data_IF_664778913981
#
_entry.id   IF_664778913981
#
_cell.length_a   1.000
_cell.length_b   1.000
_cell.length_c   1.000
_cell.angle_alpha   90.00
_cell.angle_beta   90.00
_cell.angle_gamma   90.00
#
_symmetry.space_group_name_H-M   'P 1'
#
loop_
_entity.id
_entity.type
_entity.pdbx_description
1 polymer ?
#
# COMPACT_ATOMS: atom_id res chain seq x y z
N UNK A 1 1.72 -28.79 -20.56
CA UNK A 1 3.16 -27.68 -19.87
C UNK A 1 2.80 -27.78 -18.24
N UNK A 2 3.28 -28.11 -17.53
CA UNK A 2 2.29 -28.18 -16.00
C UNK A 2 2.86 -26.73 -15.30
N UNK A 3 3.45 -25.71 -15.74
CA UNK A 3 4.01 -24.43 -14.54
C UNK A 3 2.79 -23.20 -15.54
N UNK A 4 2.89 -22.39 -14.13
CA UNK A 4 1.61 -21.32 -14.80
C UNK A 4 2.66 -20.18 -14.92
N UNK A 5 2.12 -19.52 -16.64
CA UNK A 5 3.26 -18.93 -17.21
C UNK A 5 3.11 -17.23 -16.62
N UNK A 6 1.62 -16.97 -15.73
CA UNK A 6 0.55 -16.26 -15.81
C UNK A 6 -0.26 -15.56 -16.89
N UNK A 7 -0.99 -14.39 -16.73
CA UNK A 7 -1.66 -13.92 -17.58
C UNK A 7 -0.97 -13.15 -18.59
N UNK A 8 -1.11 -12.95 -20.00
CA UNK A 8 -0.95 -11.86 -21.05
C UNK A 8 -1.75 -10.40 -20.87
N UNK A 9 -1.85 -9.67 -21.80
CA UNK A 9 -3.13 -8.59 -21.67
C UNK A 9 -4.37 -9.25 -22.21
N UNK A 10 -4.04 -9.64 -23.24
CA UNK A 10 -5.15 -10.78 -24.35
C UNK A 10 -5.84 -11.93 -23.29
N UNK A 11 -5.13 -12.05 -22.04
CA UNK A 11 -5.88 -13.38 -21.60
C UNK A 11 -6.81 -12.82 -21.03
N UNK A 12 -6.95 -11.79 -20.26
CA UNK A 12 -8.01 -10.92 -19.47
C UNK A 12 -9.21 -11.09 -19.82
N UNK A 13 -10.50 -11.04 -19.34
CA UNK A 13 -11.78 -10.62 -19.97
C UNK A 13 -12.00 -9.90 -18.70
N UNK A 14 -13.12 -8.87 -19.69
CA UNK A 14 -13.95 -7.87 -18.71
C UNK A 14 -14.84 -8.45 -17.83
N UNK A 15 -15.20 -8.12 -16.38
CA UNK A 15 -16.27 -9.31 -15.64
C UNK A 15 -15.43 -10.12 -14.92
N UNK A 16 -15.20 -10.90 -15.76
CA UNK A 16 -14.00 -12.25 -14.72
C UNK A 16 -13.77 -12.08 -13.21
N UNK A 17 -13.44 -13.02 -12.70
CA UNK A 17 -13.40 -13.22 -11.11
C UNK A 17 -12.40 -13.93 -10.97
N UNK A 18 -11.40 -13.79 -10.99
CA UNK A 18 -10.27 -14.76 -10.50
C UNK A 18 -9.98 -14.89 -9.20
N UNK A 19 -9.78 -15.91 -8.62
CA UNK A 19 -9.92 -16.44 -7.07
C UNK A 19 -7.83 -16.60 -6.99
N UNK A 20 -7.28 -15.89 -6.13
CA UNK A 20 -5.90 -16.49 -6.24
C UNK A 20 -5.96 -17.20 -5.44
N UNK A 21 -4.79 -17.85 -5.82
CA UNK A 21 -4.04 -19.32 -4.90
C UNK A 21 -3.36 -18.38 -3.78
N UNK A 22 -2.98 -19.65 -2.73
CA UNK A 22 -2.07 -19.08 -1.51
C UNK A 22 -2.79 -18.60 -0.24
N UNK A 23 -4.13 -19.12 -0.09
CA UNK A 23 -4.80 -17.99 1.18
C UNK A 23 -3.72 -18.63 2.12
N UNK A 24 -3.59 -17.41 3.43
CA UNK A 24 -2.19 -16.77 4.57
C UNK A 24 -3.36 -16.73 5.46
N UNK A 25 -2.53 -17.52 6.62
CA UNK A 25 -2.77 -17.61 7.75
C UNK A 25 -0.99 -16.65 8.37
N UNK A 26 -2.10 -14.87 8.69
CA UNK A 26 -1.08 -13.99 9.21
C UNK A 26 -1.06 -14.51 10.73
N UNK A 27 0.52 -14.43 11.37
CA UNK A 27 1.08 -14.52 12.83
C UNK A 27 1.41 -13.27 13.00
N UNK A 28 2.56 -14.08 14.36
CA UNK A 28 3.05 -13.04 15.04
C UNK A 28 4.48 -12.87 14.80
N UNK A 29 4.70 -14.25 13.90
CA UNK A 29 5.82 -13.71 13.24
C UNK A 29 6.11 -13.09 11.90
N UNK A 30 5.01 -13.12 11.50
CA UNK A 30 4.69 -12.23 10.19
C UNK A 30 4.73 -10.47 10.70
N UNK A 31 4.31 -10.30 12.27
CA UNK A 31 4.06 -8.76 12.92
C UNK A 31 6.16 -8.60 13.09
N UNK A 32 6.66 -9.73 13.63
CA UNK A 32 7.81 -9.42 14.02
C UNK A 32 9.34 -9.11 12.69
N UNK A 33 8.61 -9.86 11.46
CA UNK A 33 9.61 -9.52 10.48
C UNK A 33 9.43 -8.28 9.83
N UNK A 34 7.94 -8.21 9.96
CA UNK A 34 7.67 -6.80 9.19
C UNK A 34 7.99 -5.14 10.03
N UNK A 35 8.18 -5.88 11.65
CA UNK A 35 8.72 -4.46 12.56
C UNK A 35 10.20 -4.82 11.92
N UNK A 36 10.80 -5.93 12.14
CA UNK A 36 12.24 -5.80 11.72
C UNK A 36 13.09 -5.50 10.31
N UNK A 37 11.67 -5.15 9.43
CA UNK A 37 12.36 -4.89 8.24
C UNK A 37 12.01 -3.20 7.72
N UNK A 38 11.11 -2.75 8.49
CA UNK A 38 10.81 -1.24 8.25
C UNK A 38 10.97 -0.50 9.21
N UNK A 39 10.91 -0.93 10.71
CA UNK A 39 10.80 0.21 11.95
C UNK A 39 9.95 0.94 12.10
N UNK A 40 8.52 0.18 12.30
CA UNK A 40 7.67 0.96 12.58
C UNK A 40 7.16 1.11 14.15
N UNK A 41 6.96 1.95 14.63
CA UNK A 41 7.00 2.09 16.05
C UNK A 41 5.35 2.68 16.61
N UNK A 42 4.59 2.70 15.87
CA UNK A 42 3.25 2.83 16.14
C UNK A 42 2.59 1.79 17.41
N UNK A 43 2.10 2.56 18.12
CA UNK A 43 1.89 1.99 19.79
C UNK A 43 0.72 0.99 19.78
N UNK A 44 -0.17 1.34 18.98
CA UNK A 44 -1.40 0.16 18.64
C UNK A 44 -1.21 -0.89 18.20
N UNK A 45 -0.01 -1.01 17.27
CA UNK A 45 0.10 -2.26 16.49
C UNK A 45 1.09 -2.84 17.10
N UNK A 46 2.65 -1.83 18.33
CA UNK A 46 3.41 -2.78 18.48
C UNK A 46 3.39 -3.62 20.53
N UNK A 47 1.95 -2.71 20.72
CA UNK A 47 1.89 -3.05 22.24
C UNK A 47 0.44 -3.74 22.21
N UNK A 48 0.31 -5.00 22.92
CA UNK A 48 -0.86 -5.70 23.28
C UNK A 48 -1.25 -4.87 24.56
N UNK A 49 -1.04 -4.16 25.31
CA UNK A 49 -1.43 -3.63 26.16
C UNK A 49 -2.00 -2.35 26.37
N UNK A 50 -1.34 -1.79 25.07
CA UNK A 50 -2.15 -0.53 24.58
C UNK A 50 -2.90 -0.93 23.50
N UNK A 51 -2.70 -1.33 22.99
CA UNK A 51 -4.28 -1.30 22.48
C UNK A 51 -5.85 -1.97 23.03
N UNK A 52 -4.91 -2.88 23.90
CA UNK A 52 -6.15 -3.50 25.00
C UNK A 52 -6.70 -2.33 25.65
N UNK A 53 -6.03 -1.29 26.11
CA UNK A 53 -6.28 -0.37 26.85
C UNK A 53 -6.82 0.55 26.44
N UNK A 54 -7.07 0.92 25.11
CA UNK A 54 -7.91 1.71 24.24
C UNK A 54 -9.02 0.84 23.55
N UNK A 55 -9.22 -0.30 23.55
CA UNK A 55 -10.48 -0.58 23.40
C UNK A 55 -10.09 -2.12 22.14
N UNK A 56 -9.10 -2.29 21.87
CA UNK A 56 -8.95 -3.35 21.26
C UNK A 56 -8.74 -4.64 21.68
N UNK A 57 -9.12 -5.86 21.14
CA UNK A 57 -8.99 -7.08 21.21
C UNK A 57 -7.41 -7.75 22.02
N UNK A 58 -6.52 -6.92 21.29
CA UNK A 58 -5.13 -7.49 20.64
C UNK A 58 -4.44 -6.45 19.86
N UNK A 59 -3.44 -6.28 19.65
CA UNK A 59 -2.82 -5.53 18.74
C UNK A 59 -2.79 -6.21 17.57
N UNK A 60 -3.24 -4.83 15.96
CA UNK A 60 -3.56 -5.62 15.26
C UNK A 60 -2.61 -5.71 14.43
N UNK A 61 -2.68 -6.72 13.16
CA UNK A 61 -1.48 -6.82 12.05
C UNK A 61 -1.40 -4.57 11.63
N UNK A 62 0.13 -4.72 11.25
CA UNK A 62 -0.33 -3.23 10.45
C UNK A 62 -0.91 -3.33 9.16
N UNK A 63 -1.49 -2.11 8.90
CA UNK A 63 -2.45 -2.04 8.01
C UNK A 63 -1.98 -2.38 6.13
N UNK A 64 -0.56 -2.13 6.26
CA UNK A 64 -0.04 -1.95 5.06
C UNK A 64 0.81 -3.52 4.91
N UNK A 65 1.21 -4.54 6.02
CA UNK A 65 1.41 -5.55 6.09
C UNK A 65 0.09 -6.23 5.41
N UNK A 66 -1.31 -6.28 5.83
CA UNK A 66 -2.64 -6.72 5.77
C UNK A 66 -2.47 -6.33 4.06
N UNK A 67 -2.25 -4.94 3.44
CA UNK A 67 -2.04 -4.94 1.98
C UNK A 67 -1.11 -5.62 1.36
N UNK A 68 -0.12 -5.65 1.75
CA UNK A 68 0.64 -6.43 1.07
C UNK A 68 0.50 -7.63 0.67
N UNK A 69 0.18 -8.60 1.76
CA UNK A 69 -0.27 -9.84 1.72
C UNK A 69 -1.34 -9.66 0.83
N UNK A 70 -2.41 -9.46 1.11
CA UNK A 70 -3.56 -9.04 -0.05
C UNK A 70 -2.98 -9.01 -1.06
N UNK A 71 -2.63 -7.72 -1.66
CA UNK A 71 -1.48 -7.66 -3.10
C UNK A 71 -0.66 -8.64 -3.53
N UNK A 72 0.51 -9.32 -2.79
CA UNK A 72 0.99 -10.33 -2.99
C UNK A 72 0.33 -11.60 -3.85
N UNK A 73 -0.99 -11.78 -3.08
CA UNK A 73 -1.78 -12.87 -3.54
C UNK A 73 -2.47 -13.14 -4.96
N UNK A 74 -2.29 -11.44 -5.24
CA UNK A 74 -2.89 -10.88 -6.75
C UNK A 74 -2.00 -11.31 -7.80
N UNK A 75 -0.20 -11.43 -7.83
CA UNK A 75 0.78 -11.03 -8.37
C UNK A 75 0.47 -12.22 -9.50
N UNK A 76 0.42 -13.47 -9.42
CA UNK A 76 0.73 -14.36 -9.61
C UNK A 76 -0.40 -14.39 -11.02
N UNK A 77 -1.24 -14.20 -10.87
CA UNK A 77 -2.31 -13.94 -11.93
C UNK A 77 -2.08 -12.48 -12.83
N UNK A 78 -2.64 -11.33 -11.83
CA UNK A 78 -2.50 -10.32 -12.56
C UNK A 78 -1.32 -9.60 -13.13
N UNK A 79 -0.09 -9.43 -11.98
CA UNK A 79 0.91 -8.58 -12.46
C UNK A 79 2.32 -9.46 -12.65
N UNK A 80 2.34 -10.67 -12.79
CA UNK A 80 3.56 -11.20 -13.42
C UNK A 80 4.37 -11.05 -14.65
N UNK A 81 2.88 -10.51 -15.46
CA UNK A 81 3.87 -9.98 -16.53
C UNK A 81 3.59 -8.68 -17.02
N UNK A 82 3.61 -8.10 -15.79
CA UNK A 82 3.24 -6.35 -16.10
C UNK A 82 4.44 -5.90 -15.85
N UNK A 83 4.73 -4.51 -17.13
CA UNK A 83 5.49 -3.53 -16.66
C UNK A 83 5.74 -2.77 -15.63
N UNK A 84 4.71 -2.26 -15.33
CA UNK A 84 4.24 -1.46 -13.92
C UNK A 84 3.12 -1.32 -13.71
N UNK A 85 2.68 -1.20 -11.80
CA UNK A 85 1.68 -0.91 -11.36
C UNK A 85 1.49 0.86 -11.90
N UNK A 86 0.51 1.34 -12.68
CA UNK A 86 0.50 2.67 -12.81
C UNK A 86 -0.65 3.35 -11.56
N UNK A 87 -1.56 2.58 -10.95
CA UNK A 87 -2.15 3.47 -9.58
C UNK A 87 -2.84 2.51 -8.72
N UNK A 88 -3.27 3.34 -8.02
CA UNK A 88 -4.61 2.36 -7.20
C UNK A 88 -6.21 3.53 -6.90
N UNK A 89 -6.71 2.90 -6.50
CA UNK A 89 -7.75 3.82 -6.17
C UNK A 89 -9.32 2.96 -5.03
N UNK A 90 -10.00 3.42 -4.03
CA UNK A 90 -11.04 2.81 -3.66
C UNK A 90 -10.37 2.15 -2.81
N UNK A 91 -9.21 1.93 -2.09
CA UNK A 91 -9.05 1.79 -1.04
C UNK A 91 -9.51 1.38 0.62
N UNK A 92 -10.05 0.49 0.69
CA UNK A 92 -10.91 0.99 2.27
C UNK A 92 -10.35 0.10 3.21
N UNK A 93 -9.95 -0.20 4.08
CA UNK A 93 -9.34 -1.06 5.63
C UNK A 93 -10.74 -1.17 6.03
N UNK A 94 -11.38 -2.07 6.09
CA UNK A 94 -12.59 -2.82 6.48
C UNK A 94 -12.78 -2.77 8.10
N UNK A 95 -11.77 -3.92 8.20
CA UNK A 95 -11.31 -3.99 10.05
C UNK A 95 -10.19 -4.27 9.98
N UNK A 96 -9.57 -3.83 11.33
CA UNK A 96 -8.16 -4.68 11.28
C UNK A 96 -8.10 -6.21 11.92
N UNK A 97 -6.92 -6.72 11.17
CA UNK A 97 -6.66 -8.13 11.17
C UNK A 97 -5.57 -8.44 12.38
N UNK A 98 -5.73 -9.62 13.29
CA UNK A 98 -5.25 -10.48 14.22
C UNK A 98 -4.50 -11.45 14.00
N UNK A 99 -3.17 -11.92 14.44
CA UNK A 99 -2.56 -12.81 14.28
C UNK A 99 -3.73 -14.20 15.00
N UNK A 100 -2.93 -15.11 13.88
CA UNK A 100 -4.06 -16.09 13.70
C UNK A 100 -5.42 -16.14 12.52
N UNK A 101 -5.57 -15.05 11.88
CA UNK A 101 -6.43 -14.76 10.89
C UNK A 101 -6.22 -15.53 9.28
N UNK A 102 -6.45 -16.06 8.44
CA UNK A 102 -6.76 -16.23 7.54
C UNK A 102 -6.79 -15.59 6.09
N UNK A 103 -6.31 -14.97 5.68
CA UNK A 103 -6.48 -13.97 4.81
C UNK A 103 -6.83 -14.78 2.75
N UNK A 104 -7.59 -14.20 2.21
CA UNK A 104 -8.07 -14.97 0.95
C UNK A 104 -8.32 -13.85 -0.29
N UNK A 105 -7.94 -13.94 -1.38
CA UNK A 105 -7.63 -12.70 -2.18
C UNK A 105 -8.59 -13.18 -3.49
N UNK A 106 -9.38 -12.11 -4.15
CA UNK A 106 -10.09 -12.48 -5.32
C UNK A 106 -9.97 -11.37 -6.23
N UNK A 107 -9.43 -11.31 -6.85
CA UNK A 107 -9.80 -10.24 -7.77
C UNK A 107 -10.99 -9.72 -9.19
N UNK A 108 -11.42 -8.89 -9.43
CA UNK A 108 -12.65 -8.74 -10.39
C UNK A 108 -11.83 -7.52 -11.37
N UNK A 109 -11.66 -8.44 -12.83
CA UNK A 109 -11.60 -6.97 -13.66
C UNK A 109 -12.52 -6.36 -14.01
N UNK A 110 -12.25 -5.13 -13.88
CA UNK A 110 -13.70 -4.17 -14.37
C UNK A 110 -13.23 -3.49 -15.26
N UNK A 111 -12.05 -3.50 -16.11
CA UNK A 111 -11.48 -2.31 -17.23
C UNK A 111 -10.27 -2.72 -18.02
N UNK A 112 -10.57 -2.92 -19.61
CA UNK A 112 -9.18 -3.31 -20.01
C UNK A 112 -9.21 -1.92 -21.02
N UNK A 113 -7.87 -1.82 -21.59
CA UNK A 113 -7.65 -0.42 -22.52
C UNK A 113 -6.21 -1.23 -23.25
N UNK A 114 -6.51 -1.23 -24.50
CA UNK A 114 -5.00 -1.82 -25.09
C UNK A 114 -4.13 -0.02 -25.45
N UNK A 115 -2.71 -0.56 -25.50
CA UNK A 115 -2.26 0.76 -25.62
C UNK A 115 -1.98 1.03 -27.45
N UNK A 116 -1.93 2.51 -27.87
CA UNK A 116 -1.76 2.34 -29.10
C UNK A 116 -1.02 1.77 -29.88
N UNK A 117 0.37 1.20 -29.21
CA UNK A 117 1.33 0.66 -30.23
C UNK A 117 1.21 -0.80 -30.24
N UNK A 118 -0.32 -1.11 -29.64
CA UNK A 118 -0.37 -2.46 -29.21
C UNK A 118 0.34 -3.57 -29.05
N UNK A 119 1.50 -3.21 -27.98
CA UNK A 119 2.56 -4.21 -27.53
C UNK A 119 1.93 -4.16 -25.94
N UNK A 120 1.45 -3.10 -25.43
CA UNK A 120 0.77 -4.00 -24.04
C UNK A 120 -0.37 -3.51 -23.58
N UNK A 121 -1.40 -3.72 -22.58
CA UNK A 121 -2.45 -3.07 -22.48
C UNK A 121 -3.01 -2.73 -20.87
N UNK A 122 -3.67 -2.11 -20.47
CA UNK A 122 -3.81 -1.37 -18.99
C UNK A 122 -4.86 -2.33 -18.61
N UNK A 123 -4.86 -2.86 -17.61
CA UNK A 123 -5.70 -4.02 -16.86
C UNK A 123 -5.89 -3.42 -15.93
N UNK A 124 -7.78 -2.87 -15.24
CA UNK A 124 -7.66 -2.27 -14.05
C UNK A 124 -8.64 -3.76 -13.44
N UNK A 125 -8.36 -3.87 -12.25
CA UNK A 125 -8.91 -4.99 -11.29
C UNK A 125 -9.60 -4.28 -9.61
N UNK A 126 -10.29 -4.69 -9.18
CA UNK A 126 -10.81 -4.66 -8.08
C UNK A 126 -10.74 -6.23 -7.06
N UNK A 127 -9.58 -5.61 -6.42
CA UNK A 127 -9.23 -6.97 -5.81
C UNK A 127 -9.12 -6.62 -4.34
N UNK A 128 -10.51 -7.74 -3.50
CA UNK A 128 -10.72 -8.26 -2.28
C UNK A 128 -10.22 -8.84 -1.54
N UNK A 129 -9.82 -8.87 -0.45
CA UNK A 129 -9.19 -9.77 0.40
C UNK A 129 -10.30 -9.85 1.59
N UNK A 130 -10.31 -11.10 2.06
CA UNK A 130 -11.31 -11.39 2.91
C UNK A 130 -10.87 -12.38 4.10
N UNK A 131 -11.34 -12.50 5.06
CA UNK A 131 -11.11 -14.02 6.29
C UNK A 131 -11.43 -15.05 5.88
N UNK A 132 -11.31 -16.26 6.44
CA UNK A 132 -11.64 -17.84 6.38
C UNK A 132 -13.44 -17.54 6.74
N UNK A 133 -14.28 -16.67 7.23
CA UNK A 133 -15.42 -16.60 7.04
C UNK A 133 -16.18 -15.99 5.85
N UNK A 134 -14.97 -15.24 5.46
CA UNK A 134 -15.64 -14.42 3.88
C UNK A 134 -16.15 -12.85 3.89
N UNK A 135 -15.71 -12.25 5.68
CA UNK A 135 -15.45 -11.04 5.62
C UNK A 135 -14.26 -10.28 5.39
N UNK A 136 -14.99 -9.38 3.94
CA UNK A 136 -13.54 -8.32 3.74
C UNK A 136 -12.85 -8.11 4.85
N UNK A 137 -12.05 -7.73 4.76
CA UNK A 137 -11.05 -7.32 5.36
C UNK A 137 -10.40 -5.78 4.93
N UNK A 138 -9.90 -5.74 3.29
CA UNK A 138 -9.68 -4.88 2.69
C UNK A 138 -10.19 -4.88 0.60
N UNK A 139 -10.30 -4.14 0.30
CA UNK A 139 -10.64 -3.75 -0.83
C UNK A 139 -10.12 -2.83 -1.46
N UNK A 140 -9.82 -3.02 -2.92
CA UNK A 140 -9.05 -1.70 -3.78
C UNK A 140 -8.73 -2.05 -4.84
N UNK A 141 -8.98 -0.95 -5.99
CA UNK A 141 -9.21 -0.67 -7.35
C UNK A 141 -7.43 -0.19 -7.65
N UNK A 142 -6.99 -1.68 -8.64
CA UNK A 142 -5.46 -0.92 -9.36
C UNK A 142 -5.38 -1.29 -10.26
N UNK A 143 -4.48 -0.60 -11.33
CA UNK A 143 -4.39 -0.80 -13.19
C UNK A 143 -2.86 -0.90 -13.05
N UNK A 144 -2.80 -2.18 -14.02
CA UNK A 144 -0.96 -2.34 -14.17
C UNK A 144 -1.11 -2.22 -16.05
N UNK A 145 0.16 -1.73 -16.24
CA UNK A 145 0.67 -2.32 -17.57
C UNK A 145 1.29 -3.52 -18.43
N UNK A 146 -0.11 -4.36 -18.81
CA UNK A 146 0.62 -5.54 -18.68
C UNK A 146 1.12 -5.90 -20.61
N UNK A 147 2.26 -6.52 -20.50
CA UNK A 147 2.85 -7.22 -22.07
C UNK A 147 1.07 -8.00 -22.97
N UNK A 148 1.89 -7.59 -24.43
CA UNK A 148 0.93 -8.58 -24.98
C UNK A 148 2.01 -9.97 -25.50
N UNK A 149 1.53 -11.03 -25.32
CA UNK A 149 2.26 -12.20 -25.81
C UNK A 149 2.03 -12.11 -27.58
N UNK A 150 1.04 -11.81 -27.88
CA UNK A 150 1.19 -11.75 -29.26
C UNK A 150 0.62 -10.49 -29.45
N UNK A 151 0.76 -9.45 -30.27
CA UNK A 151 1.04 -7.85 -30.43
C UNK A 151 -0.49 -7.86 -31.61
N UNK A 152 -1.05 -9.15 -32.39
CA UNK A 152 -1.84 -9.26 -33.03
C UNK A 152 -3.43 -9.70 -32.71
N UNK A 153 -2.85 -9.85 -31.54
CA UNK A 153 -4.40 -11.22 -30.83
C UNK A 153 -5.57 -9.47 -30.77
N UNK A 154 -6.65 -9.63 -31.07
CA UNK A 154 -7.83 -9.12 -30.62
C UNK A 154 -8.38 -9.27 -29.48
N UNK A 155 -8.75 -7.90 -28.74
CA UNK A 155 -9.57 -7.90 -27.18
C UNK A 155 -11.00 -7.61 -28.05
N UNK A 156 -11.37 -8.55 -26.76
CA UNK A 156 -13.11 -8.77 -26.86
C UNK A 156 -13.77 -7.46 -26.39
N UNK A 157 -13.34 -6.46 -25.44
CA UNK A 157 -14.10 -5.21 -25.56
C UNK A 157 -13.25 -4.48 -24.53
N UNK A 158 -13.11 -2.78 -24.68
CA UNK A 158 -12.33 -2.60 -23.70
C UNK A 158 -13.37 -1.39 -22.59
N UNK A 159 -12.74 -1.36 -22.15
CA UNK A 159 -13.19 -0.59 -20.89
C UNK A 159 -12.36 0.72 -19.58
N UNK A 160 -12.58 1.59 -19.69
CA UNK A 160 -12.02 2.41 -18.82
C UNK A 160 -13.11 2.73 -17.38
N UNK A 161 -12.98 2.18 -16.46
CA UNK A 161 -14.19 2.45 -15.16
C UNK A 161 -13.68 3.54 -14.82
N UNK A 162 -14.75 4.43 -14.65
CA UNK A 162 -14.71 5.66 -13.54
C UNK A 162 -14.70 4.98 -12.20
N UNK A 163 -13.91 5.49 -11.52
CA UNK A 163 -13.19 5.13 -10.40
C UNK A 163 -13.26 6.30 -9.24
N UNK A 164 -13.74 6.43 -8.14
CA UNK A 164 -13.74 7.34 -7.07
C UNK A 164 -12.00 8.29 -6.80
N UNK A 165 -11.74 9.25 -6.91
CA UNK A 165 -10.90 9.79 -6.27
C UNK A 165 -10.06 9.48 -5.15
N UNK A 166 -11.34 9.92 -4.14
CA UNK A 166 -11.09 9.87 -2.86
C UNK A 166 -12.27 8.96 -2.06
N UNK A 167 -11.62 8.00 -0.89
CA UNK A 167 -12.11 7.09 -0.33
C UNK A 167 -13.37 8.31 0.51
N UNK A 168 -14.91 7.86 0.36
CA UNK A 168 -15.54 8.94 1.33
C UNK A 168 -15.17 8.85 2.56
N UNK A 169 -14.79 10.20 3.50
CA UNK A 169 -14.82 9.68 5.00
C UNK A 169 -16.05 9.05 5.69
N UNK A 170 -17.30 8.99 5.24
CA UNK A 170 -18.47 8.59 5.61
C UNK A 170 -18.37 7.02 5.72
N UNK A 171 -17.43 5.84 5.18
CA UNK A 171 -17.12 5.06 4.93
C UNK A 171 -16.13 4.62 5.84
N UNK A 172 -15.41 5.41 6.30
CA UNK A 172 -14.14 5.00 7.22
C UNK A 172 -14.59 4.98 8.73
N UNK A 173 -16.02 5.86 9.63
CA UNK A 173 -15.87 5.60 10.45
C UNK A 173 -16.50 4.38 11.26
N UNK A 174 -16.57 2.86 10.27
CA UNK A 174 -17.11 1.64 11.43
C UNK A 174 -15.90 0.83 11.23
N UNK A 175 -14.44 1.50 10.89
CA UNK A 175 -13.66 0.23 10.36
C UNK A 175 -12.89 -0.25 11.73
N UNK A 176 -13.15 0.81 12.33
CA UNK A 176 -11.99 0.50 13.75
C UNK A 176 -13.28 0.21 15.50
N UNK A 177 -13.04 -0.49 16.51
CA UNK A 177 -13.61 -0.33 17.46
C UNK A 177 -13.80 0.76 18.09
N UNK A 178 -14.30 1.48 18.81
CA UNK A 178 -14.72 2.90 19.62
C UNK A 178 -13.22 2.90 20.42
N UNK A 179 -12.53 3.72 20.54
CA UNK A 179 -11.39 3.65 21.18
C UNK A 179 -11.69 4.67 22.85
N UNK A 180 -11.29 4.65 23.45
CA UNK A 180 -10.93 5.19 24.99
C UNK A 180 -10.13 6.16 25.25
N UNK A 181 -10.43 7.06 24.18
CA UNK A 181 -10.00 8.25 24.50
C UNK A 181 -9.02 8.90 25.61
N UNK A 182 -9.67 8.98 27.21
CA UNK A 182 -9.25 8.95 28.21
C UNK A 182 -7.80 7.59 28.96
N UNK A 183 -7.85 6.68 27.89
CA UNK A 183 -6.55 5.52 27.94
C UNK A 183 -5.77 5.58 26.83
N UNK A 184 -5.72 6.56 26.15
CA UNK A 184 -4.84 6.82 25.04
C UNK A 184 -3.78 7.89 25.60
N UNK A 185 -2.59 6.90 26.20
CA UNK A 185 -1.67 7.36 26.70
C UNK A 185 -0.79 8.30 25.19
N UNK A 186 -0.35 9.39 25.29
CA UNK A 186 0.20 10.27 24.16
C UNK A 186 1.88 9.86 24.81
N UNK A 187 2.27 9.99 25.76
CA UNK A 187 3.61 10.00 26.25
C UNK A 187 4.24 8.03 25.26
N UNK A 188 3.48 7.22 25.77
CA UNK A 188 3.63 5.69 25.32
C UNK A 188 3.36 5.82 23.78
N UNK A 189 2.90 6.80 22.76
CA UNK A 189 2.07 7.13 21.64
C UNK A 189 3.14 7.89 21.03
N UNK A 190 4.52 8.52 21.84
CA UNK A 190 5.50 9.59 21.14
C UNK A 190 4.86 10.20 20.65
N UNK A 191 3.62 11.23 20.57
CA UNK A 191 3.64 12.20 20.36
C UNK A 191 2.71 13.39 21.16
N UNK A 192 2.37 14.44 21.61
CA UNK A 192 1.86 15.12 22.36
C UNK A 192 0.28 15.78 21.25
N UNK A 193 0.20 15.74 19.63
CA UNK A 193 -0.23 16.23 18.73
C UNK A 193 -1.49 15.06 18.40
N UNK A 194 -2.94 15.58 18.72
CA UNK A 194 -4.22 14.89 18.23
C UNK A 194 -4.53 15.28 16.72
N UNK A 195 -5.92 15.01 16.74
CA UNK A 195 -6.33 15.46 15.78
C UNK A 195 -6.66 17.09 15.23
N UNK A 196 -6.83 17.63 16.43
CA UNK A 196 -6.67 18.83 16.53
C UNK A 196 -6.40 20.13 16.11
N UNK A 197 -4.28 19.47 16.18
CA UNK A 197 -3.16 20.11 16.09
C UNK A 197 -2.94 19.61 14.42
N UNK A 198 -3.32 18.97 13.89
CA UNK A 198 -3.09 19.04 12.51
C UNK A 198 -4.19 20.25 11.46
N UNK A 199 -3.77 20.68 10.81
CA UNK A 199 -4.08 22.12 9.74
C UNK A 199 -4.06 21.78 8.12
N UNK A 200 -4.90 21.57 7.40
CA UNK A 200 -4.72 21.10 5.76
C UNK A 200 -3.98 22.17 5.35
N UNK A 201 -2.75 22.08 4.43
CA UNK A 201 -1.92 22.77 3.76
C UNK A 201 -0.34 22.47 4.66
N UNK A 202 -0.48 21.62 5.97
CA UNK A 202 0.10 21.54 6.92
C UNK A 202 1.38 20.70 6.00
N UNK A 203 2.81 21.45 6.25
CA UNK A 203 3.82 19.86 5.36
C UNK A 203 4.96 19.71 6.53
N UNK A 204 5.06 18.63 6.48
CA UNK A 204 5.98 17.87 7.79
C UNK A 204 7.22 17.04 7.07
N UNK A 205 8.35 17.20 7.14
CA UNK A 205 9.68 16.59 6.61
C UNK A 205 10.04 15.48 8.02
N UNK A 206 10.07 14.39 7.90
CA UNK A 206 10.03 13.20 8.71
C UNK A 206 11.33 12.86 9.08
N UNK A 207 12.31 13.66 8.26
CA UNK A 207 13.84 13.47 8.92
C UNK A 207 15.05 12.91 8.67
N UNK A 208 14.29 11.70 8.51
CA UNK A 208 14.98 10.04 8.75
C UNK A 208 15.03 9.59 7.43
N UNK A 209 16.37 9.28 7.29
CA UNK A 209 16.74 8.08 5.99
C UNK A 209 16.94 7.05 5.97
N UNK A 210 16.28 5.98 5.68
CA UNK A 210 16.47 4.18 5.47
C UNK A 210 17.38 3.88 4.13
N UNK A 211 18.60 2.90 4.46
CA UNK A 211 19.05 2.60 3.35
C UNK A 211 18.25 1.35 2.71
N UNK A 212 18.26 1.27 1.48
CA UNK A 212 18.03 -0.20 1.32
C UNK A 212 18.56 -1.58 0.77
N UNK A 213 18.42 -2.25 1.45
CA UNK A 213 19.85 -3.89 1.11
C UNK A 213 19.00 -4.32 0.13
N UNK A 214 19.71 -5.19 -0.58
CA UNK A 214 19.50 -6.49 -1.07
C UNK A 214 18.13 -7.73 -0.59
N UNK A 215 18.88 -8.03 0.60
CA UNK A 215 17.94 -9.08 1.32
C UNK A 215 17.09 -8.64 2.11
N UNK A 216 16.81 -7.30 2.41
CA UNK A 216 15.35 -6.78 3.15
C UNK A 216 14.24 -7.21 2.13
N UNK A 217 14.56 -6.51 1.01
CA UNK A 217 13.52 -6.18 0.15
C UNK A 217 13.00 -7.40 -0.22
N UNK A 218 13.95 -8.19 -0.58
CA UNK A 218 13.60 -9.74 -1.15
C UNK A 218 12.80 -10.62 0.03
N UNK A 219 13.41 -10.36 1.25
CA UNK A 219 12.65 -11.13 2.51
C UNK A 219 11.44 -10.48 3.21
N UNK A 220 11.23 -8.86 2.86
CA UNK A 220 9.81 -8.72 2.91
C UNK A 220 8.55 -9.00 1.59
N UNK A 221 9.33 -9.05 -0.20
CA UNK A 221 8.91 -9.63 -0.89
C UNK A 221 8.15 -11.05 -0.90
N UNK A 222 9.27 -11.97 -0.39
CA UNK A 222 8.54 -13.11 0.23
C UNK A 222 8.12 -13.42 1.43
N UNK A 223 7.78 -12.55 2.18
CA UNK A 223 7.03 -12.67 3.43
C UNK A 223 5.53 -12.33 2.86
N UNK A 224 5.04 -11.28 1.90
CA UNK A 224 4.17 -11.11 1.22
C UNK A 224 3.71 -12.23 0.17
N UNK A 225 4.74 -13.33 -0.09
CA UNK A 225 4.77 -14.50 -1.06
C UNK A 225 4.57 -13.51 -2.54
N UNK A 226 4.66 -12.41 -3.01
CA UNK A 226 4.74 -12.36 -4.15
C UNK A 226 5.27 -12.24 -4.61
N UNK A 227 5.78 -12.75 -6.02
CA UNK A 227 6.13 -13.76 -6.66
C UNK A 227 7.00 -12.99 -8.24
N UNK A 228 6.73 -11.68 -8.27
CA UNK A 228 6.94 -10.36 -9.63
C UNK A 228 8.71 -10.60 -9.64
N UNK A 229 8.67 -11.38 -11.03
CA UNK A 229 10.54 -11.47 -11.15
C UNK A 229 11.61 -10.47 -10.86
N UNK A 230 11.07 -9.56 -11.47
CA UNK A 230 11.95 -8.59 -11.32
C UNK A 230 13.23 -7.90 -10.15
N UNK A 231 12.23 -8.59 -8.81
CA UNK A 231 12.75 -8.24 -7.43
C UNK A 231 13.44 -9.23 -7.01
N UNK A 232 13.28 -10.54 -7.35
CA UNK A 232 14.45 -11.37 -7.51
C UNK A 232 15.72 -12.38 -8.21
N UNK A 233 15.46 -12.14 -9.18
CA UNK A 233 16.22 -12.80 -10.18
C UNK A 233 17.35 -11.94 -10.72
N UNK A 234 18.32 -11.44 -10.27
CA UNK A 234 19.36 -10.89 -10.38
C UNK A 234 20.28 -11.14 -11.89
N UNK A 235 19.95 -12.73 -12.04
CA UNK A 235 20.86 -13.12 -13.47
C UNK A 235 19.88 -12.84 -14.82
N UNK A 236 18.64 -12.66 -14.69
CA UNK A 236 17.98 -12.20 -15.73
C UNK A 236 17.45 -10.70 -15.82
N UNK A 237 17.42 -10.05 -14.65
CA UNK A 237 17.04 -8.66 -14.98
C UNK A 237 18.60 -7.86 -15.17
N UNK A 238 20.31 -8.70 -15.84
CA UNK A 238 21.04 -8.11 -16.29
C UNK A 238 21.04 -7.36 -17.97
N UNK A 239 20.24 -8.06 -18.39
CA UNK A 239 19.24 -7.75 -19.97
C UNK A 239 18.67 -6.57 -19.73
N UNK A 240 18.02 -6.20 -18.80
CA UNK A 240 17.11 -5.36 -18.49
C UNK A 240 17.59 -3.74 -18.39
N UNK A 241 16.72 -2.92 -18.64
CA UNK A 241 17.00 -1.75 -18.95
C UNK A 241 17.76 -1.11 -17.49
N UNK A 242 17.47 -1.72 -16.50
CA UNK A 242 18.37 -0.82 -15.01
C UNK A 242 19.37 -2.41 -14.92
N UNK A 243 19.70 -3.29 -15.44
CA UNK A 243 21.11 -4.08 -14.87
C UNK A 243 21.13 -4.75 -13.73
N UNK A 244 19.97 -4.48 -12.66
CA UNK A 244 19.84 -4.90 -11.63
C UNK A 244 18.53 -5.00 -11.26
N UNK A 245 18.14 -5.54 -9.76
CA UNK A 245 16.69 -6.03 -9.47
C UNK A 245 16.05 -4.59 -8.96
N UNK A 246 14.80 -4.20 -9.33
CA UNK A 246 14.05 -3.51 -8.51
C UNK A 246 13.19 -3.82 -7.77
N UNK A 247 13.55 -2.87 -6.18
CA UNK A 247 12.79 -2.97 -5.81
C UNK A 247 11.05 -2.76 -5.46
N UNK A 248 10.33 -3.68 -4.70
CA UNK A 248 9.08 -3.51 -5.10
C UNK A 248 8.46 -2.29 -4.24
N UNK A 249 7.80 -1.72 -5.17
CA UNK A 249 6.99 -0.35 -4.92
C UNK A 249 6.44 -0.47 -3.88
N UNK A 250 5.59 -1.45 -2.95
CA UNK A 250 5.15 -1.29 -2.17
C UNK A 250 5.90 -1.48 -0.37
N UNK A 251 7.30 -1.62 -0.66
CA UNK A 251 8.00 -1.76 -0.08
C UNK A 251 8.73 -0.26 0.46
N UNK A 252 8.28 0.54 -0.64
CA UNK A 252 8.85 1.89 -0.57
C UNK A 252 7.53 3.22 0.24
N UNK A 253 6.13 1.98 0.11
CA UNK A 253 4.99 2.74 0.99
C UNK A 253 4.86 2.32 2.30
N UNK A 254 5.95 1.00 2.76
CA UNK A 254 6.19 0.73 4.44
C UNK A 254 7.20 1.61 4.55
N UNK A 255 8.52 1.87 3.85
CA UNK A 255 9.60 2.78 4.69
C UNK A 255 8.88 4.01 4.54
N UNK A 256 8.12 4.47 3.89
CA UNK A 256 8.11 6.04 3.85
C UNK A 256 7.05 6.32 5.47
N UNK A 257 5.66 5.11 5.28
CA UNK A 257 4.89 4.69 6.53
C UNK A 257 5.44 4.96 7.92
N UNK A 258 6.39 3.92 7.98
CA UNK A 258 7.63 4.12 9.15
C UNK A 258 8.01 5.33 9.72
N UNK A 259 8.89 6.07 8.27
CA UNK A 259 9.65 7.65 8.64
C UNK A 259 8.41 8.09 9.11
N UNK A 260 6.91 8.23 8.59
CA UNK A 260 5.81 9.03 8.66
C UNK A 260 6.12 9.38 10.41
N UNK A 261 5.95 8.25 11.03
CA UNK A 261 5.65 8.55 12.96
C UNK A 261 6.39 9.77 13.21
N UNK A 262 7.43 9.76 12.56
CA UNK A 262 8.68 11.00 13.35
C UNK A 262 7.72 12.33 12.32
N UNK A 263 6.51 12.97 13.57
CA UNK A 263 5.26 14.25 12.70
C UNK A 263 4.22 13.52 13.20
N UNK A 264 3.95 12.25 12.48
CA UNK A 264 2.85 11.81 12.57
C UNK A 264 2.04 10.13 13.60
N UNK A 265 2.91 10.59 14.76
CA UNK A 265 3.09 9.28 15.92
C UNK A 265 1.02 8.85 15.78
N UNK A 266 0.47 9.76 16.28
CA UNK A 266 -0.58 9.92 16.38
C UNK A 266 -1.60 9.10 15.55
N UNK A 267 -0.89 10.07 14.01
CA UNK A 267 -2.02 9.09 12.97
C UNK A 267 -1.62 7.39 13.04
N UNK A 268 -2.56 6.77 13.91
CA UNK A 268 -1.68 5.34 13.90
C UNK A 268 -2.10 4.31 12.83
N UNK A 269 -3.63 4.21 11.86
CA UNK A 269 -3.93 3.73 11.76
C UNK A 269 -4.51 3.74 10.03
N UNK A 270 -4.09 3.26 8.47
CA UNK A 270 -4.50 3.87 7.53
C UNK A 270 -5.75 3.17 7.87
N UNK A 271 -6.92 4.23 7.37
CA UNK A 271 -8.04 4.30 7.19
C UNK A 271 -8.48 3.89 5.52
N UNK A 272 -7.87 4.41 4.25
CA UNK A 272 -7.78 3.82 3.21
C UNK A 272 -6.64 4.76 2.25
N UNK A 273 -6.68 4.25 0.74
CA UNK A 273 -6.00 4.68 -0.06
C UNK A 273 -6.98 5.54 -0.99
N UNK A 274 -6.81 6.43 -1.55
CA UNK A 274 -6.72 7.47 -1.95
C UNK A 274 -6.28 6.92 -3.85
N UNK A 275 -5.41 7.12 -3.85
CA UNK A 275 -4.60 6.97 -4.63
C UNK A 275 -2.51 6.77 -4.10
N UNK A 276 -2.14 6.25 -5.42
CA UNK A 276 -0.53 5.78 -5.48
C UNK A 276 0.15 6.04 -6.76
N UNK A 277 1.31 6.36 -6.85
CA UNK A 277 2.34 6.87 -7.93
C UNK A 277 3.21 5.76 -7.29
N UNK A 278 4.07 5.28 -7.86
CA UNK A 278 5.70 5.03 -8.01
C UNK A 278 6.13 5.59 -8.72
N UNK A 279 6.94 6.56 -8.71
CA UNK A 279 7.30 7.96 -9.35
C UNK A 279 8.55 7.46 -10.23
N UNK A 280 9.09 6.60 -9.97
CA UNK A 280 10.44 5.97 -9.93
C UNK A 280 10.96 4.96 -9.50
N UNK A 281 11.84 4.17 -9.74
CA UNK A 281 12.35 3.15 -9.51
C UNK A 281 13.46 3.26 -7.94
N UNK A 282 13.18 2.22 -7.25
CA UNK A 282 14.57 2.71 -6.15
C UNK A 282 15.12 0.90 -6.31
N UNK A 283 16.24 1.01 -5.69
CA UNK A 283 17.49 -0.02 -6.07
C UNK A 283 17.92 -0.16 -4.66
N UNK A 284 18.75 -1.23 -4.34
CA UNK A 284 19.44 -1.48 -3.39
C UNK A 284 20.61 -0.68 -3.60
N UNK A 285 20.81 -0.01 -2.16
CA UNK A 285 21.92 1.00 -1.97
C UNK A 285 21.25 2.63 -1.99
N UNK A 286 20.13 2.64 -2.62
CA UNK A 286 19.35 3.92 -2.21
C UNK A 286 18.97 4.27 -1.37
N UNK A 287 19.05 5.36 -0.83
CA UNK A 287 18.54 5.86 0.62
C UNK A 287 17.28 6.83 0.81
N UNK A 288 16.16 5.89 1.24
CA UNK A 288 14.57 6.40 1.19
C UNK A 288 14.35 7.87 2.15
N UNK A 289 14.04 8.93 1.78
CA UNK A 289 13.40 9.61 2.91
C UNK A 289 12.18 9.66 2.81
N UNK A 290 11.28 10.58 3.32
CA UNK A 290 9.74 11.02 3.05
C UNK A 290 9.31 12.34 3.73
N UNK A 291 8.57 12.68 3.47
CA UNK A 291 7.48 14.04 3.67
C UNK A 291 5.96 13.79 3.39
N UNK A 292 5.12 14.64 4.51
CA UNK A 292 4.24 14.29 3.96
C UNK A 292 3.08 15.90 4.10
N UNK A 293 2.13 16.16 3.52
CA UNK A 293 0.80 16.81 3.48
C UNK A 293 -0.31 16.80 4.33
N UNK A 294 -0.91 17.22 5.03
CA UNK A 294 -1.88 17.18 5.59
C UNK A 294 -3.25 18.05 4.05
N UNK A 295 -3.58 17.12 3.52
CA UNK A 295 -4.41 17.90 2.61
C UNK A 295 -5.75 17.85 3.18
N UNK A 296 -6.31 17.54 4.05
CA UNK A 296 -7.69 17.51 4.88
C UNK A 296 -8.09 16.61 5.79
N UNK A 297 -8.20 17.43 6.50
CA UNK A 297 -9.21 16.80 7.78
C UNK A 297 -10.79 16.59 7.90
N UNK A 298 -11.15 15.45 8.73
CA UNK A 298 -12.19 14.97 8.44
C UNK A 298 -12.55 14.39 9.56
N UNK A 299 -13.74 14.86 10.65
CA UNK A 299 -14.82 14.20 11.63
C UNK A 299 -15.42 13.23 10.67
N UNK A 300 -15.76 12.03 11.60
CA UNK A 300 -16.58 11.34 11.49
C UNK A 300 -17.69 10.79 11.91
N UNK A 301 -18.60 11.08 11.11
CA UNK A 301 -19.97 11.09 11.62
C UNK A 301 -19.92 9.42 12.77
N UNK A 302 -20.66 10.25 13.97
CA UNK A 302 -21.00 9.07 14.84
C UNK A 302 -19.42 8.72 15.78
N UNK A 303 -18.50 9.40 15.37
CA UNK A 303 -16.89 9.12 16.08
C UNK A 303 -16.90 10.42 16.75
N UNK A 304 -16.61 10.32 18.43
CA UNK A 304 -16.14 11.43 19.00
C UNK A 304 -14.53 11.52 19.53
N UNK A 305 -14.03 10.06 19.33
CA UNK A 305 -12.73 9.48 19.65
C UNK A 305 -11.93 9.76 18.89
N UNK A 306 -11.84 9.66 17.29
CA UNK A 306 -11.16 9.77 16.49
C UNK A 306 -11.18 10.33 15.27
N UNK A 307 -10.64 11.43 14.53
CA UNK A 307 -11.25 11.49 13.67
C UNK A 307 -10.49 11.12 12.02
N UNK A 308 -10.49 11.77 10.86
CA UNK A 308 -9.22 11.52 10.04
C UNK A 308 -8.20 12.17 9.51
N UNK A 309 -7.03 12.33 9.06
CA UNK A 309 -6.42 12.96 8.31
C UNK A 309 -6.15 12.43 6.85
N UNK A 310 -6.21 12.93 5.45
CA UNK A 310 -6.05 12.63 4.28
C UNK A 310 -4.51 13.49 4.09
N UNK A 311 -3.71 12.37 4.31
CA UNK A 311 -2.67 12.57 3.67
C UNK A 311 -2.00 12.25 2.72
N UNK A 312 -0.74 13.43 2.41
CA UNK A 312 0.15 12.98 0.96
C UNK A 312 1.00 12.40 1.12
N UNK A 313 1.71 11.42 1.58
CA UNK A 313 3.48 11.32 1.71
C UNK A 313 3.81 11.17 0.36
N UNK A 314 5.14 11.83 0.26
CA UNK A 314 6.20 11.69 -0.94
C UNK A 314 7.30 11.31 -0.32
N UNK A 315 7.96 10.24 -0.92
CA UNK A 315 9.25 9.74 -1.04
C UNK A 315 9.91 9.92 -1.50
N UNK A 316 11.38 10.17 -1.44
CA UNK A 316 12.99 10.93 -2.05
C UNK A 316 13.69 9.57 -2.17
N UNK A 317 14.51 9.59 -2.94
CA UNK A 317 15.59 8.54 -2.72
C UNK A 317 17.04 9.60 -3.00
N UNK A 318 18.35 9.36 -1.62
CA UNK A 318 19.35 10.09 -1.70
C UNK A 318 19.40 11.69 -1.85
N UNK A 319 17.78 12.02 -1.41
CA UNK A 319 17.82 13.61 -0.99
C UNK A 319 16.41 13.55 -0.14
N UNK A 320 17.54 14.17 0.91
CA UNK A 320 16.51 14.78 2.27
C UNK A 320 15.02 15.75 1.23
N UNK A 321 14.62 15.89 2.73
CA UNK A 321 13.01 16.44 2.16
C UNK A 321 12.70 17.99 2.87
N UNK A 322 13.52 18.78 3.14
CA UNK A 322 13.20 19.80 3.98
C UNK A 322 13.07 20.73 3.03
N UNK A 323 13.23 20.88 1.69
CA UNK A 323 12.45 21.57 0.80
C UNK A 323 11.16 21.16 0.34
N UNK A 324 10.49 19.59 0.33
CA UNK A 324 9.95 19.37 0.00
C UNK A 324 9.97 18.95 -1.32
N UNK A 325 11.06 18.20 -1.80
CA UNK A 325 11.00 17.88 -3.39
C UNK A 325 9.33 16.91 -4.02
N UNK A 326 9.15 17.98 -4.83
CA UNK A 326 7.70 17.33 -5.49
C UNK A 326 7.75 17.26 -7.07
N UNK A 327 6.69 17.71 -7.48
CA UNK A 327 6.34 18.54 -8.79
C UNK A 327 7.32 19.35 -9.49
N UNK A 328 7.61 18.53 -11.02
CA UNK A 328 8.57 20.11 -11.41
C UNK A 328 7.97 19.82 -13.22
N UNK A 329 7.38 21.49 -12.84
CA UNK A 329 6.53 21.33 -14.90
C UNK A 329 5.56 20.06 -14.66
N UNK A 330 5.57 19.50 -15.84
CA UNK A 330 4.87 18.00 -16.13
C UNK A 330 5.58 17.31 -15.75
N UNK A 331 6.26 17.03 -15.06
CA UNK A 331 6.77 15.71 -14.61
C UNK A 331 7.08 15.91 -13.00
N UNK A 332 8.06 15.22 -12.13
CA UNK A 332 8.66 15.10 -10.82
C UNK A 332 9.89 15.45 -10.48
N UNK A 333 10.36 15.81 -9.47
CA UNK A 333 12.26 16.01 -9.04
C UNK A 333 12.08 14.79 -9.06
N UNK A 334 13.07 14.30 -9.92
CA UNK A 334 14.17 13.19 -10.27
C UNK A 334 14.38 12.24 -9.26
N UNK A 335 14.30 12.69 -7.55
CA UNK A 335 14.36 11.87 -6.48
C UNK A 335 13.19 11.52 -6.14
N UNK A 336 11.89 11.89 -6.36
CA UNK A 336 10.62 11.38 -6.02
C UNK A 336 10.42 10.07 -7.01
N UNK A 337 10.37 8.85 -5.69
CA UNK A 337 10.63 7.52 -5.87
C UNK A 337 8.28 7.32 -5.68
N UNK A 338 8.27 7.83 -4.71
CA UNK A 338 6.23 7.65 -4.29
C UNK A 338 5.78 8.75 -4.38
N UNK A 339 4.59 8.58 -4.84
CA UNK A 339 3.06 10.27 -4.51
C UNK A 339 2.40 8.93 -4.04
N UNK A 340 2.22 9.25 -2.65
CA UNK A 340 1.12 8.22 -1.67
C UNK A 340 -0.36 9.46 -1.69
N UNK A 341 -1.70 8.81 -1.77
CA UNK A 341 -2.57 9.85 -1.16
C UNK A 341 -3.65 8.75 -0.14
N UNK A 342 -3.59 8.95 0.81
CA UNK A 342 -4.82 8.12 1.58
C UNK A 342 -5.12 8.76 2.97
N UNK A 343 -6.19 8.11 3.72
CA UNK A 343 -6.60 8.66 4.73
C UNK A 343 -5.51 8.05 6.11
N UNK A 344 -5.78 8.57 7.16
CA UNK A 344 -5.15 7.91 8.53
C UNK A 344 -6.42 7.92 9.50
N UNK A 345 -6.58 7.38 10.85
CA UNK A 345 -7.11 7.46 11.28
C UNK A 345 -5.66 8.06 12.70
N UNK A 346 -6.62 9.22 13.39
CA UNK A 346 -5.53 10.28 14.52
C UNK A 346 -6.49 10.37 15.40
N UNK A 347 -6.13 9.77 17.28
CA UNK A 347 -7.33 10.55 18.26
C UNK A 347 -7.95 11.67 18.50
N UNK A 348 -9.10 12.13 18.66
CA UNK A 348 -9.06 13.29 18.94
C UNK A 348 -8.86 14.10 20.44
#
# INVERSE_FOLDING_TARGET
>A
MKTNPGRFFEDFRLGETIRHATPRTVTTGDVALYTALYGPRFAVQSSDAFAKAIGYPASPLDDLLTFHVVFGKTVPDISLNALANLGYAEGGFHRPVYPGETLSTVSEVIGLKESSNRQTGVVYVRSTGSDAAGKTVLSYCRWVLVKKRDPEAKIAEERVPDLAKVVDPADLAHSLPPLSAKAYDLDLAGSPYRFSDYAAGERIDHVDGMTVEEAEHQIATRLFQNTAKVHFDAHATKETRFGRRLIYGGHVISLARALSFNGLANAFALAGINAGRHVAPLFAGDTVYAWSEVLETAELLGRTDIGALRLRTVATKNQICSNFPDRQGDGYDPAVILDLDYWAYIPR
#
